data_IF_190480651571
#
_entry.id   IF_190480651571
#
_cell.length_a   1.000
_cell.length_b   1.000
_cell.length_c   1.000
_cell.angle_alpha   90.00
_cell.angle_beta   90.00
_cell.angle_gamma   90.00
#
_symmetry.space_group_name_H-M   'P 1'
#
loop_
_entity.id
_entity.type
_entity.pdbx_description
1 polymer ?
#
# COMPACT_ATOMS: atom_id res chain seq x y z
N UNK A 1 17.11 2.89 -1.00
CA UNK A 1 15.95 1.74 -0.38
C UNK A 1 15.62 1.25 1.09
N UNK A 2 16.22 0.59 1.37
CA UNK A 2 16.57 0.19 2.79
C UNK A 2 16.41 1.24 4.06
N UNK A 3 17.17 2.32 3.81
CA UNK A 3 17.11 3.51 5.04
C UNK A 3 15.55 4.19 4.85
N UNK A 4 15.11 4.37 3.61
CA UNK A 4 14.07 5.35 3.18
C UNK A 4 12.61 4.30 4.30
N UNK A 5 12.55 2.88 3.73
CA UNK A 5 11.37 1.98 4.53
C UNK A 5 11.39 2.18 6.06
N UNK A 6 12.54 1.77 6.61
CA UNK A 6 13.50 1.87 7.59
C UNK A 6 12.80 2.92 8.14
N UNK A 7 12.91 4.17 7.84
CA UNK A 7 12.84 5.54 8.75
C UNK A 7 11.33 5.39 8.32
N UNK A 8 10.48 5.07 7.71
CA UNK A 8 9.00 5.05 7.75
C UNK A 8 8.60 3.95 9.01
N UNK A 9 8.67 2.89 9.17
CA UNK A 9 8.42 1.53 9.93
C UNK A 9 8.84 2.02 11.28
N UNK A 10 9.87 3.00 11.83
CA UNK A 10 10.50 2.96 12.83
C UNK A 10 9.65 4.46 13.06
N UNK A 11 9.58 4.98 12.87
CA UNK A 11 8.06 6.16 13.10
C UNK A 11 7.51 6.08 14.31
N UNK A 12 6.55 4.88 14.59
CA UNK A 12 5.92 3.77 15.63
C UNK A 12 7.05 3.39 16.80
N UNK A 13 8.22 3.71 16.24
CA UNK A 13 8.92 3.02 17.51
C UNK A 13 9.75 1.78 16.52
N UNK A 14 11.24 1.13 17.64
CA UNK A 14 11.50 0.25 17.23
C UNK A 14 11.46 -1.22 17.09
N UNK A 15 11.71 -2.47 16.23
CA UNK A 15 10.71 -3.89 15.99
C UNK A 15 11.38 -4.47 17.59
N UNK A 16 10.24 -5.46 18.01
CA UNK A 16 9.64 -6.18 18.79
C UNK A 16 10.15 -7.68 18.48
N UNK A 17 10.76 -8.76 18.88
CA UNK A 17 11.83 -8.59 20.07
C UNK A 17 13.29 -7.72 19.14
N UNK A 18 13.76 -7.15 20.10
CA UNK A 18 15.04 -6.28 20.19
C UNK A 18 16.27 -7.03 18.83
N UNK A 19 16.18 -8.63 19.17
CA UNK A 19 16.88 -9.62 18.51
C UNK A 19 16.66 -9.67 16.83
N UNK A 20 15.38 -9.46 16.65
CA UNK A 20 14.85 -9.82 15.29
C UNK A 20 15.04 -8.14 14.48
N UNK A 21 15.37 -7.25 15.21
CA UNK A 21 15.80 -5.97 14.95
C UNK A 21 16.35 -6.04 13.59
N UNK A 22 17.06 -6.67 12.90
CA UNK A 22 17.98 -6.14 11.69
C UNK A 22 17.14 -7.35 10.96
N UNK A 23 16.41 -8.49 10.99
CA UNK A 23 15.78 -8.83 10.23
C UNK A 23 14.57 -8.08 9.85
N UNK A 24 14.19 -7.20 10.20
CA UNK A 24 13.08 -6.16 10.22
C UNK A 24 13.69 -4.96 9.43
N UNK A 25 14.27 -4.46 9.52
CA UNK A 25 15.14 -3.46 9.01
C UNK A 25 15.61 -3.96 7.33
N UNK A 26 16.17 -5.24 7.13
CA UNK A 26 17.21 -5.57 6.55
C UNK A 26 16.48 -6.29 5.57
N UNK A 27 15.15 -6.91 5.51
CA UNK A 27 14.41 -7.43 4.83
C UNK A 27 12.94 -7.70 4.91
N UNK A 28 12.50 -7.37 6.20
CA UNK A 28 10.94 -7.30 6.28
C UNK A 28 10.31 -5.73 5.35
N UNK A 29 10.77 -4.19 6.41
CA UNK A 29 10.72 -3.14 5.93
C UNK A 29 10.63 -2.98 4.36
N UNK A 30 11.77 -3.33 3.62
CA UNK A 30 12.29 -3.05 2.27
C UNK A 30 11.69 -3.65 1.79
N UNK A 31 10.79 -5.17 2.25
CA UNK A 31 9.83 -5.77 0.95
C UNK A 31 8.26 -5.50 1.11
N UNK A 32 8.16 -5.47 2.20
CA UNK A 32 6.69 -4.85 2.96
C UNK A 32 6.69 -3.32 1.66
N UNK A 33 7.59 -2.66 2.39
CA UNK A 33 7.10 -1.58 1.42
C UNK A 33 7.12 -1.00 -0.06
N UNK A 34 7.87 -1.92 -0.80
CA UNK A 34 8.13 -2.50 -2.35
C UNK A 34 6.80 -2.95 -2.55
N UNK A 35 6.49 -3.82 -2.07
CA UNK A 35 5.23 -4.61 -2.12
C UNK A 35 4.20 -3.70 -2.02
N UNK A 36 3.36 -2.93 -0.87
CA UNK A 36 3.05 -1.94 -0.54
C UNK A 36 2.43 -0.92 -1.77
N UNK A 37 4.31 -0.28 -2.08
CA UNK A 37 4.24 1.12 -3.47
C UNK A 37 3.70 -0.15 -4.82
N UNK A 38 4.13 -1.34 -5.15
CA UNK A 38 4.11 -2.42 -6.06
C UNK A 38 2.05 -2.50 -6.09
N UNK A 39 1.74 -2.75 -5.26
CA UNK A 39 0.00 -3.32 -5.23
C UNK A 39 -0.69 -1.91 -5.28
N UNK A 40 -0.33 -0.51 -4.79
CA UNK A 40 -0.92 0.50 -4.67
C UNK A 40 -0.77 1.04 -6.07
N UNK A 41 0.46 1.12 -7.10
CA UNK A 41 0.50 1.81 -8.02
C UNK A 41 -0.74 0.48 -9.22
N UNK A 42 -0.26 -0.77 -9.06
CA UNK A 42 -1.34 -1.45 -9.67
C UNK A 42 -2.76 -1.55 -9.67
N UNK A 43 -3.30 -1.66 -8.74
CA UNK A 43 -4.69 -1.06 -8.44
C UNK A 43 -5.03 0.18 -9.13
N UNK A 44 -4.18 1.73 -8.97
CA UNK A 44 -4.11 2.51 -9.78
C UNK A 44 -4.68 2.36 -11.33
N UNK A 45 -3.40 1.51 -11.69
CA UNK A 45 -3.55 1.55 -13.44
C UNK A 45 -5.00 0.58 -13.92
N UNK A 46 -5.13 -0.32 -12.87
CA UNK A 46 -6.43 -1.18 -12.97
C UNK A 46 -7.76 -0.31 -12.80
N UNK A 47 -7.40 0.39 -12.37
CA UNK A 47 -8.78 1.34 -11.70
C UNK A 47 -8.94 2.92 -13.15
N UNK A 48 -7.75 3.32 -13.78
CA UNK A 48 -7.73 4.61 -14.35
C UNK A 48 -7.51 3.93 -15.88
N UNK A 49 -6.69 3.11 -16.05
CA UNK A 49 -6.26 2.40 -17.13
C UNK A 49 -7.52 1.33 -17.63
N UNK A 50 -7.57 -0.09 -17.18
CA UNK A 50 -7.67 -0.72 -17.29
C UNK A 50 -9.32 -0.78 -17.28
N UNK A 51 -10.72 -0.08 -16.15
CA UNK A 51 -11.65 -0.30 -15.54
C UNK A 51 -12.05 1.03 -16.90
N UNK A 52 -11.15 2.30 -16.27
CA UNK A 52 -11.90 3.77 -16.48
C UNK A 52 -11.72 3.31 -18.55
N UNK A 53 -10.41 3.38 -18.60
CA UNK A 53 -9.93 3.56 -20.16
C UNK A 53 -10.34 2.71 -21.35
N UNK A 54 -10.20 1.38 -20.91
CA UNK A 54 -10.31 0.21 -21.40
C UNK A 54 -11.82 -0.04 -21.92
N UNK A 55 -12.04 -0.84 -20.61
CA UNK A 55 -13.42 -1.21 -20.50
C UNK A 55 -14.29 -0.05 -20.85
N UNK A 56 -14.37 0.87 -20.78
CA UNK A 56 -15.35 1.77 -21.08
C UNK A 56 -16.22 2.16 -20.16
N UNK A 57 -16.20 1.46 -19.09
CA UNK A 57 -17.38 1.26 -17.37
C UNK A 57 -17.09 2.99 -17.13
N UNK A 58 -18.52 3.22 -17.79
CA UNK A 58 -18.62 4.65 -17.49
C UNK A 58 -19.46 4.93 -15.68
N UNK A 59 -19.65 4.39 -15.61
CA UNK A 59 -20.43 3.78 -14.02
C UNK A 59 -19.18 3.74 -12.85
N UNK A 60 -17.78 3.45 -13.03
CA UNK A 60 -16.80 3.55 -12.75
C UNK A 60 -15.70 4.98 -12.19
N UNK A 61 -16.29 5.88 -12.57
CA UNK A 61 -16.01 7.22 -12.48
C UNK A 61 -16.25 8.23 -10.96
N UNK A 62 -17.26 7.45 -10.52
CA UNK A 62 -17.39 7.87 -8.98
C UNK A 62 -16.78 7.96 -7.95
N UNK A 63 -17.00 8.51 -7.17
CA UNK A 63 -15.63 9.05 -5.70
C UNK A 63 -16.18 7.37 -4.86
N UNK A 64 -17.31 6.82 -5.18
CA UNK A 64 -17.65 5.83 -4.14
C UNK A 64 -16.88 4.42 -4.49
N UNK A 65 -16.30 4.44 -5.92
CA UNK A 65 -15.90 3.19 -6.44
C UNK A 65 -14.29 3.47 -5.98
N UNK A 66 -13.80 4.80 -6.09
CA UNK A 66 -12.67 5.27 -6.26
C UNK A 66 -11.95 4.98 -4.56
N UNK A 67 -12.63 5.29 -3.23
CA UNK A 67 -13.08 5.03 -2.11
C UNK A 67 -12.76 3.61 -1.54
N UNK A 68 -13.92 2.70 -2.56
CA UNK A 68 -13.69 1.29 -2.40
C UNK A 68 -12.45 0.42 -2.50
N UNK A 69 -11.37 0.97 -3.68
CA UNK A 69 -10.18 0.78 -4.00
C UNK A 69 -9.16 1.25 -3.19
N UNK A 70 -9.37 2.73 -2.53
CA UNK A 70 -8.51 3.19 -1.53
C UNK A 70 -8.75 1.58 -0.51
N UNK A 71 -9.90 1.62 0.10
CA UNK A 71 -10.04 0.35 1.08
C UNK A 71 -9.61 -0.82 1.07
N UNK A 72 -9.51 -1.60 -0.49
CA UNK A 72 -9.25 -2.42 -0.59
C UNK A 72 -7.45 -2.36 -0.63
N UNK A 73 -7.08 -1.70 -0.97
CA UNK A 73 -5.54 -0.94 -1.50
C UNK A 73 -4.74 -1.08 0.06
N UNK A 74 -5.75 -0.50 0.96
CA UNK A 74 -5.58 -0.35 2.57
C UNK A 74 -5.22 -1.79 3.29
N UNK A 75 -6.29 -2.30 3.38
CA UNK A 75 -6.84 -4.21 3.64
C UNK A 75 -5.37 -5.01 2.88
N UNK A 76 -5.29 -4.99 1.98
CA UNK A 76 -4.07 -5.31 0.75
C UNK A 76 -2.87 -5.15 1.59
N UNK A 77 -2.27 -3.72 1.62
CA UNK A 77 -1.44 -3.59 2.53
C UNK A 77 -0.96 -3.79 3.99
N UNK A 78 -2.05 -3.87 4.40
CA UNK A 78 -2.32 -4.62 5.90
C UNK A 78 -1.54 -6.17 6.09
N UNK A 79 -2.69 -6.50 5.00
CA UNK A 79 -2.66 -8.32 5.03
C UNK A 79 -1.03 -8.76 4.54
N UNK A 80 -0.48 -7.74 3.80
CA UNK A 80 1.32 -8.27 2.85
C UNK A 80 2.09 -7.52 4.15
N UNK A 81 2.29 -6.62 4.64
CA UNK A 81 2.66 -6.99 5.82
C UNK A 81 2.44 -8.04 6.55
N UNK A 82 1.58 -8.32 7.45
CA UNK A 82 1.43 -9.68 8.39
C UNK A 82 2.10 -10.79 7.37
N UNK A 83 1.64 -10.86 5.97
CA UNK A 83 2.26 -12.15 5.06
C UNK A 83 3.61 -12.05 5.17
N UNK A 84 4.46 -11.13 4.74
CA UNK A 84 5.57 -11.01 4.63
C UNK A 84 6.05 -11.16 6.24
N UNK A 85 5.90 -10.96 7.52
CA UNK A 85 6.28 -11.04 8.39
C UNK A 85 6.37 -12.62 8.91
N UNK A 86 5.47 -13.64 8.47
CA UNK A 86 5.69 -15.03 8.40
C UNK A 86 6.13 -15.09 8.17
N UNK A 87 6.18 -15.29 6.58
CA UNK A 87 7.31 -15.64 5.51
C UNK A 87 8.65 -15.53 5.66
N UNK A 88 8.78 -14.85 6.78
CA UNK A 88 10.37 -14.29 7.05
C UNK A 88 10.40 -15.12 8.51
N UNK A 89 9.44 -15.59 9.39
CA UNK A 89 9.64 -16.20 10.33
C UNK A 89 9.84 -15.56 11.35
N UNK A 90 9.22 -14.28 11.30
CA UNK A 90 9.68 -13.16 12.62
C UNK A 90 8.76 -13.83 13.93
N UNK A 91 9.48 -13.79 14.94
CA UNK A 91 8.71 -14.05 15.96
C UNK A 91 7.14 -13.24 16.33
N UNK A 92 6.01 -14.08 16.72
CA UNK A 92 4.97 -13.76 17.03
C UNK A 92 5.11 -12.86 18.02
N UNK A 93 4.37 -11.45 17.56
CA UNK A 93 4.75 -10.39 18.51
C UNK A 93 3.32 -9.41 17.95
N UNK A 94 3.11 -8.55 19.13
CA UNK A 94 2.15 -7.53 18.84
C UNK A 94 2.97 -6.46 17.48
N UNK A 95 4.17 -6.28 17.69
CA UNK A 95 4.53 -5.16 16.52
C UNK A 95 4.25 -5.95 15.44
N UNK A 96 3.60 -6.74 15.27
CA UNK A 96 3.63 -7.01 13.57
C UNK A 96 2.03 -6.61 13.21
N UNK A 97 1.08 -6.08 14.14
CA UNK A 97 -0.18 -6.38 14.30
C UNK A 97 0.23 -4.48 14.11
N UNK A 98 0.75 -3.83 14.88
CA UNK A 98 1.47 -2.45 14.65
C UNK A 98 1.68 -1.59 13.64
N UNK A 99 2.97 -2.47 13.04
CA UNK A 99 3.30 -2.43 11.75
C UNK A 99 2.23 -2.07 10.46
N UNK A 100 1.77 -3.66 10.39
CA UNK A 100 0.71 -3.77 9.25
C UNK A 100 -0.22 -2.24 9.33
N UNK A 101 -0.74 -2.20 10.33
CA UNK A 101 -1.62 -0.84 10.51
C UNK A 101 -0.82 0.27 9.60
N UNK A 102 -0.08 0.54 10.76
CA UNK A 102 0.83 1.80 10.10
C UNK A 102 1.34 1.52 8.50
N UNK A 103 1.30 0.22 8.14
CA UNK A 103 1.24 -0.05 6.59
C UNK A 103 0.01 0.42 5.51
N UNK A 104 -1.23 -0.27 6.25
CA UNK A 104 -2.30 0.20 5.63
C UNK A 104 -2.52 1.59 5.45
N UNK A 105 -2.29 2.58 6.41
CA UNK A 105 -2.27 4.06 6.73
C UNK A 105 -1.11 4.38 5.26
N UNK A 106 0.17 3.55 4.91
CA UNK A 106 0.86 4.33 3.87
C UNK A 106 0.44 3.59 2.76
N UNK A 107 -0.29 2.33 2.67
CA UNK A 107 -1.18 2.00 1.59
C UNK A 107 -2.40 3.34 1.17
N UNK A 108 -3.01 3.82 1.96
CA UNK A 108 -3.79 4.59 1.78
C UNK A 108 -2.92 6.18 0.65
N UNK A 109 -1.80 6.49 1.63
CA UNK A 109 -1.30 7.02 1.14
C UNK A 109 -0.82 7.40 -0.21
N UNK A 110 0.07 6.09 -0.69
CA UNK A 110 0.42 5.89 -1.69
C UNK A 110 -0.66 5.89 -3.02
N UNK A 111 -1.64 4.95 -2.87
CA UNK A 111 -2.40 4.92 -3.64
C UNK A 111 -3.47 6.55 -4.40
N UNK A 112 -3.97 6.99 -3.31
CA UNK A 112 -4.14 8.36 -3.34
C UNK A 112 -2.64 9.69 -3.86
N UNK A 113 -1.54 9.64 -3.77
CA UNK A 113 -0.22 9.93 -4.76
C UNK A 113 -0.41 9.57 -5.47
N UNK A 114 -0.53 8.22 -6.19
CA UNK A 114 -0.52 7.69 -7.53
C UNK A 114 -1.68 7.82 -8.21
N UNK A 115 -2.78 8.18 -7.37
CA UNK A 115 -4.02 8.60 -8.23
C UNK A 115 -4.08 10.00 -8.56
N UNK A 116 -3.62 11.16 -8.19
CA UNK A 116 -3.29 12.05 -8.17
C UNK A 116 -2.59 12.45 -9.65
N UNK A 117 -1.42 11.44 -10.00
CA UNK A 117 -0.09 11.67 -11.01
C UNK A 117 -0.82 11.01 -12.16
N UNK A 118 -1.67 10.19 -11.81
CA UNK A 118 -2.08 9.35 -13.37
C UNK A 118 -3.46 9.43 -13.81
N UNK A 119 -4.32 10.48 -12.87
CA UNK A 119 -5.61 10.68 -13.55
C UNK A 119 -5.55 11.36 -14.78
N UNK A 120 -4.57 12.15 -14.98
CA UNK A 120 -4.18 12.94 -16.42
C UNK A 120 -4.72 11.89 -17.95
N UNK A 121 -4.10 10.33 -17.06
CA UNK A 121 -4.32 9.19 -18.32
C UNK A 121 -5.88 8.91 -18.43
N UNK A 122 -6.51 9.23 -17.61
CA UNK A 122 -8.11 8.80 -18.04
C UNK A 122 -8.70 9.32 -18.92
N UNK A 123 -9.63 8.44 -19.74
CA UNK A 123 -10.33 9.30 -20.89
C UNK A 123 -11.98 9.78 -20.11
N UNK A 124 -11.95 9.44 -18.33
CA UNK A 124 -12.45 10.38 -17.92
C UNK A 124 -12.62 11.11 -17.19
N UNK A 125 -11.33 11.88 -17.12
CA UNK A 125 -10.34 12.57 -16.00
C UNK A 125 -11.14 14.13 -15.70
N UNK A 126 -12.44 14.07 -16.17
CA UNK A 126 -13.28 15.45 -15.35
C UNK A 126 -14.04 15.12 -14.60
N UNK A 127 -14.50 13.80 -14.57
CA UNK A 127 -15.76 13.27 -13.79
C UNK A 127 -14.58 12.04 -12.51
N UNK A 128 -13.92 11.40 -12.69
CA UNK A 128 -13.31 10.37 -11.81
C UNK A 128 -12.56 11.68 -10.20
N UNK A 129 -12.58 11.11 -9.23
CA UNK A 129 -11.98 12.33 -8.25
C UNK A 129 -10.25 11.80 -7.90
N UNK A 130 -9.40 12.28 -8.48
CA UNK A 130 -8.09 12.64 -8.08
C UNK A 130 -7.33 11.72 -8.86
#
# INVERSE_FOLDING_TARGET
MKSFFRFLYELIGTPQPPSETPLYRDVIFPNVGLLTLGISLGLVLIFYYLINRAMGVATFNKVRHWVIFLVINALLAFVVAIWQAHAQQAAEHSYIYWMATLNAFYGLLWFFLFSIILRKGSTNASTTPF
#
